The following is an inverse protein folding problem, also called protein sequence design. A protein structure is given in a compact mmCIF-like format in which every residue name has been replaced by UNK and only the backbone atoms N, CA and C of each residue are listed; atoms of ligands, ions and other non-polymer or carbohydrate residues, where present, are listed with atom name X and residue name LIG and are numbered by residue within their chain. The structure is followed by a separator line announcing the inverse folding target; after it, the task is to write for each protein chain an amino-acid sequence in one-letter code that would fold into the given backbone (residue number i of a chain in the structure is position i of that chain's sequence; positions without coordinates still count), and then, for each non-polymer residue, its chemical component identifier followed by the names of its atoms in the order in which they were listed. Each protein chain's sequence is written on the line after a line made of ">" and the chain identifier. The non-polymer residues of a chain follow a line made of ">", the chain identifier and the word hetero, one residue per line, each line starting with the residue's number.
data_IF_183754331333
#
_entry.id   IF_183754331333
#
_cell.length_a   1.000
_cell.length_b   1.000
_cell.length_c   1.000
_cell.angle_alpha   90.00
_cell.angle_beta   90.00
_cell.angle_gamma   90.00
#
_symmetry.space_group_name_H-M   'P 1'
#
loop_
_entity.id
_entity.type
_entity.pdbx_description
1 polymer ?
#
# COMPACT_ATOMS: atom_id res chain seq x y z
N UNK A 1 2.22 17.35 -11.73
CA UNK A 1 1.04 16.48 -11.37
C UNK A 1 1.07 15.97 -12.33
N UNK A 2 0.71 14.52 -12.22
CA UNK A 2 0.50 13.31 -13.21
C UNK A 2 -1.03 13.60 -13.39
N UNK A 3 -1.13 13.45 -14.92
CA UNK A 3 -2.68 14.00 -15.34
C UNK A 3 -3.16 12.44 -15.36
N UNK A 4 -4.30 12.10 -14.16
CA UNK A 4 -4.72 10.66 -13.93
C UNK A 4 -6.20 10.59 -14.35
N UNK A 5 -6.41 9.77 -15.71
CA UNK A 5 -7.58 9.31 -15.93
C UNK A 5 -8.61 8.30 -14.89
N UNK A 6 -9.12 8.24 -14.57
CA UNK A 6 -9.21 6.85 -13.10
C UNK A 6 -9.71 5.95 -14.08
N UNK A 7 -10.35 5.77 -15.26
CA UNK A 7 -10.80 4.95 -16.23
C UNK A 7 -9.56 4.25 -16.68
N UNK A 8 -8.72 4.83 -16.83
CA UNK A 8 -7.19 4.17 -17.78
C UNK A 8 -6.39 3.77 -16.90
N UNK A 9 -6.24 3.75 -15.26
CA UNK A 9 -6.33 2.81 -14.27
C UNK A 9 -6.83 1.74 -14.03
N UNK A 10 -8.25 1.95 -14.17
CA UNK A 10 -9.35 1.04 -13.56
C UNK A 10 -9.09 -0.32 -14.93
N UNK A 11 -8.74 0.33 -16.24
CA UNK A 11 -8.41 -0.62 -17.65
C UNK A 11 -7.23 -1.33 -17.25
N UNK A 12 -5.71 -0.52 -16.78
CA UNK A 12 -4.90 -0.91 -16.24
C UNK A 12 -4.96 -2.32 -15.47
N UNK A 13 -5.47 -2.26 -14.36
CA UNK A 13 -5.51 -3.31 -12.86
C UNK A 13 -6.25 -4.16 -13.71
N UNK A 14 -7.08 -4.11 -14.97
CA UNK A 14 -7.70 -5.25 -15.39
C UNK A 14 -7.34 -5.77 -16.55
N UNK A 15 -5.89 -5.62 -17.10
CA UNK A 15 -5.08 -6.01 -18.02
C UNK A 15 -3.81 -6.86 -17.38
N UNK A 16 -3.28 -6.20 -16.59
CA UNK A 16 -1.92 -6.39 -15.63
C UNK A 16 -2.46 -7.86 -14.78
N UNK A 17 -1.26 -8.70 -14.83
CA UNK A 17 -1.98 -9.42 -13.66
C UNK A 17 -1.31 -9.19 -12.44
N UNK A 18 -2.59 -9.35 -11.67
CA UNK A 18 -2.71 -9.60 -10.27
C UNK A 18 -1.58 -10.10 -9.38
N UNK A 19 -0.42 -9.72 -9.32
CA UNK A 19 0.79 -10.31 -8.59
C UNK A 19 0.49 -10.39 -7.46
N UNK A 20 -0.21 -9.87 -5.96
CA UNK A 20 -0.88 -10.27 -5.10
C UNK A 20 -2.20 -9.63 -5.21
N UNK A 21 -3.40 -10.27 -4.06
CA UNK A 21 -4.43 -9.88 -3.48
C UNK A 21 -4.51 -10.66 -2.00
N UNK A 22 -5.23 -9.77 -1.80
CA UNK A 22 -5.81 -10.30 -0.04
C UNK A 22 -6.54 -9.10 0.56
N UNK A 23 -7.15 -9.91 1.47
CA UNK A 23 -7.42 -8.77 3.27
C UNK A 23 -6.42 -8.10 3.49
N UNK A 24 -6.49 -7.00 3.67
CA UNK A 24 -5.70 -6.29 4.78
C UNK A 24 -6.79 -5.26 5.71
N UNK A 25 -5.79 -5.27 6.64
CA UNK A 25 -6.91 -3.97 7.81
C UNK A 25 -5.64 -2.58 7.59
N UNK A 26 -6.69 -2.09 7.30
CA UNK A 26 -6.75 -0.76 6.50
C UNK A 26 -6.62 0.37 7.65
N UNK A 27 -5.90 1.55 8.15
CA UNK A 27 -5.81 2.45 9.08
C UNK A 27 -5.49 3.93 8.31
N UNK A 28 -6.00 4.75 8.37
CA UNK A 28 -5.83 6.35 7.56
C UNK A 28 -4.57 7.45 8.53
N UNK A 29 -4.46 6.89 9.51
CA UNK A 29 -3.33 7.88 10.02
C UNK A 29 -3.50 7.08 11.68
N UNK A 30 -2.17 7.01 12.11
CA UNK A 30 -1.43 6.79 13.79
C UNK A 30 -2.72 7.07 14.84
N UNK A 31 -2.99 7.96 14.37
CA UNK A 31 -3.94 8.95 15.35
C UNK A 31 -5.95 8.38 15.40
N UNK A 32 -6.17 7.87 14.24
CA UNK A 32 -7.42 7.02 13.79
C UNK A 32 -7.24 5.75 14.86
N UNK A 33 -8.73 6.00 15.21
CA UNK A 33 -8.75 4.35 16.51
C UNK A 33 -9.08 2.85 15.26
N UNK A 34 -9.82 2.90 14.43
CA UNK A 34 -10.34 2.18 13.60
C UNK A 34 -9.88 1.98 12.21
N UNK A 35 -9.38 0.72 12.44
CA UNK A 35 -8.86 -0.08 11.60
C UNK A 35 -10.36 -0.50 10.43
N UNK A 36 -10.15 -0.78 9.05
CA UNK A 36 -11.01 -1.23 8.41
C UNK A 36 -10.72 -2.73 7.37
N UNK A 37 -11.29 -3.42 7.45
CA UNK A 37 -10.57 -4.40 6.31
C UNK A 37 -11.12 -4.47 4.97
N UNK A 38 -10.51 -4.28 4.19
CA UNK A 38 -9.87 -3.89 2.69
C UNK A 38 -9.68 -5.09 1.71
N UNK A 39 -9.54 -4.94 0.74
CA UNK A 39 -9.33 -6.26 -0.60
C UNK A 39 -8.49 -5.50 -0.90
N UNK A 40 -7.14 -5.85 -1.11
CA UNK A 40 -6.27 -5.36 -2.09
C UNK A 40 -5.37 -5.71 -2.67
N UNK A 41 -5.35 -5.30 -4.06
CA UNK A 41 -4.84 -5.53 -4.66
C UNK A 41 -3.19 -4.64 -5.37
N UNK A 42 -2.68 -6.00 -5.54
CA UNK A 42 -0.91 -5.02 -6.13
C UNK A 42 -1.04 -5.69 -7.50
N UNK A 43 -0.70 -4.80 -7.92
CA UNK A 43 -0.19 -4.84 -9.56
C UNK A 43 0.96 -3.93 -9.94
N UNK A 44 2.27 -4.37 -10.24
CA UNK A 44 3.27 -4.08 -10.45
C UNK A 44 3.65 -2.90 -9.09
N UNK A 45 3.61 -1.35 -9.30
CA UNK A 45 3.60 0.10 -8.48
C UNK A 45 2.36 0.66 -8.17
N UNK A 46 1.24 -0.41 -8.34
CA UNK A 46 -0.18 0.21 -8.22
C UNK A 46 -0.40 -0.81 -7.28
N UNK A 47 -0.60 -0.40 -6.14
CA UNK A 47 -1.69 -0.73 -5.11
C UNK A 47 -3.38 -0.18 -4.64
N UNK A 48 -3.87 -0.98 -5.49
CA UNK A 48 -5.65 -0.61 -5.22
C UNK A 48 -6.34 -0.85 -4.34
N UNK A 49 -7.29 -0.97 -3.57
CA UNK A 49 -8.30 -1.46 -2.80
C UNK A 49 -9.93 -1.27 -2.95
N UNK A 50 -10.37 -2.56 -2.57
CA UNK A 50 -11.90 -2.55 -2.41
C UNK A 50 -12.76 -2.82 -1.22
N UNK A 51 -13.51 -2.57 -1.45
CA UNK A 51 -15.18 -2.76 0.20
C UNK A 51 -14.47 -4.26 0.20
N UNK A 52 -15.14 -5.34 -1.24
CA UNK A 52 -15.34 -6.65 -1.49
C UNK A 52 -14.58 -7.05 -2.50
N UNK A 53 -14.09 -8.31 -2.64
CA UNK A 53 -13.75 -8.65 -3.53
C UNK A 53 -14.29 -8.84 -4.80
N UNK A 54 -15.31 -8.20 -5.12
CA UNK A 54 -16.29 -8.40 -6.62
C UNK A 54 -16.64 -7.25 -6.86
N UNK A 55 -15.93 -6.18 -5.87
CA UNK A 55 -16.05 -3.94 -6.53
C UNK A 55 -15.74 -4.13 -8.06
N UNK A 56 -16.49 -3.64 -8.98
CA UNK A 56 -15.79 -3.43 -10.17
C UNK A 56 -15.04 -2.07 -9.85
N UNK A 57 -15.39 -1.18 -9.35
CA UNK A 57 -14.42 0.05 -8.98
C UNK A 57 -13.60 -0.03 -7.92
N UNK A 58 -12.37 0.38 -7.87
CA UNK A 58 -11.16 0.67 -6.31
C UNK A 58 -12.01 1.80 -5.95
N UNK A 59 -11.90 1.96 -4.58
CA UNK A 59 -12.10 3.12 -3.62
C UNK A 59 -11.00 3.96 -3.50
N UNK A 60 -9.92 3.22 -3.93
CA UNK A 60 -8.72 4.15 -4.07
C UNK A 60 -7.70 3.62 -4.59
N UNK A 61 -6.93 4.47 -5.10
CA UNK A 61 -5.25 3.83 -5.79
C UNK A 61 -4.23 4.20 -5.20
N UNK A 62 -2.79 3.58 -4.90
CA UNK A 62 -1.93 4.20 -4.18
C UNK A 62 -0.85 4.23 -5.11
N UNK A 63 0.02 4.46 -5.38
CA UNK A 63 1.23 4.74 -6.19
C UNK A 63 2.21 4.37 -5.23
N UNK A 64 2.91 3.05 -5.49
CA UNK A 64 3.88 3.09 -4.55
C UNK A 64 5.52 3.82 -4.56
N UNK A 65 5.25 4.09 -6.55
CA UNK A 65 6.82 4.66 -6.88
C UNK A 65 6.58 6.45 -6.13
N UNK A 66 5.35 6.77 -5.70
CA UNK A 66 5.31 8.19 -5.42
C UNK A 66 5.53 8.51 -3.90
N UNK A 67 5.31 6.93 -2.79
CA UNK A 67 5.37 7.33 -1.48
C UNK A 67 6.52 6.45 -0.69
N UNK A 68 6.41 6.75 0.36
CA UNK A 68 7.26 5.96 1.19
C UNK A 68 6.81 4.92 2.05
N UNK A 69 7.40 3.49 1.82
CA UNK A 69 6.97 2.37 2.52
C UNK A 69 7.80 2.45 3.37
N UNK A 70 7.30 2.06 5.01
CA UNK A 70 8.18 1.76 5.86
C UNK A 70 7.37 1.07 6.67
N UNK A 71 8.16 -0.34 7.40
CA UNK A 71 7.76 -1.28 7.72
C UNK A 71 7.75 -1.29 9.53
N UNK A 72 6.49 -0.87 9.76
CA UNK A 72 6.39 -1.15 11.44
C UNK A 72 6.68 -2.31 12.21
N UNK A 73 5.97 -3.16 11.62
CA UNK A 73 6.30 -4.44 12.34
C UNK A 73 6.33 -5.72 11.51
N UNK A 74 6.81 -6.93 11.65
CA UNK A 74 6.36 -7.83 10.54
C UNK A 74 4.84 -8.60 9.99
N UNK A 75 4.10 -7.84 10.83
CA UNK A 75 2.27 -7.73 10.37
C UNK A 75 1.74 -6.52 9.80
N UNK A 76 2.96 -5.42 9.94
CA UNK A 76 2.47 -3.94 9.90
C UNK A 76 3.44 -3.42 9.02
N UNK A 77 2.92 -2.39 7.61
CA UNK A 77 3.50 -1.11 7.32
C UNK A 77 2.81 0.05 7.30
N UNK A 78 3.06 1.15 6.92
CA UNK A 78 2.81 2.59 6.94
C UNK A 78 3.37 3.24 5.26
N UNK A 79 2.53 3.52 4.76
CA UNK A 79 2.57 4.30 3.48
C UNK A 79 2.61 5.61 3.80
N UNK A 80 3.58 6.58 4.09
CA UNK A 80 3.81 8.13 4.06
C UNK A 80 3.57 8.75 2.92
N UNK A 81 2.61 9.57 2.55
CA UNK A 81 2.71 10.62 1.22
C UNK A 81 3.46 11.60 1.26
N UNK A 82 4.29 11.36 0.29
CA UNK A 82 5.46 12.62 -0.14
C UNK A 82 4.45 13.50 -0.61
N UNK A 83 4.26 14.94 -0.03
CA UNK A 83 3.11 15.98 -0.18
C UNK A 83 3.79 17.54 0.48
N UNK A 84 3.69 18.54 0.09
CA UNK A 84 4.19 19.70 0.90
C UNK A 84 2.99 20.10 1.90
N UNK A 85 3.42 19.29 3.33
CA UNK A 85 2.44 20.23 3.95
C UNK A 85 2.52 19.26 5.62
N UNK A 86 2.52 19.62 6.69
CA UNK A 86 2.30 18.92 8.28
C UNK A 86 1.64 17.85 8.56
N UNK A 87 0.03 17.90 7.36
CA UNK A 87 -0.91 16.81 7.81
C UNK A 87 -0.43 15.55 6.59
N UNK A 88 0.95 15.82 5.84
CA UNK A 88 1.02 14.07 5.41
C UNK A 88 0.11 12.90 5.91
N UNK A 89 -0.71 12.75 5.09
CA UNK A 89 -1.75 11.29 5.44
C UNK A 89 -0.96 10.30 5.44
N UNK A 90 -0.99 9.05 6.16
CA UNK A 90 -0.50 7.68 6.57
C UNK A 90 -1.21 7.40 6.24
N UNK A 91 -1.29 5.71 5.10
CA UNK A 91 -1.70 4.54 5.45
C UNK A 91 -0.92 3.64 6.19
N UNK A 92 -1.31 2.99 7.36
CA UNK A 92 -1.11 1.61 8.20
C UNK A 92 -1.51 0.66 7.60
N UNK A 93 -1.19 -0.20 7.48
CA UNK A 93 -2.30 -1.38 6.64
C UNK A 93 -1.21 -2.59 7.70
N UNK A 94 -2.16 -3.50 7.97
CA UNK A 94 -1.99 -4.41 9.26
C UNK A 94 -2.41 -6.07 8.30
N UNK A 95 -1.56 -7.11 8.13
CA UNK A 95 -1.28 -8.07 7.54
C UNK A 95 -2.19 -9.35 8.63
N UNK A 96 -2.77 -10.47 8.32
CA UNK A 96 -3.29 -11.38 8.81
C UNK A 96 -1.71 -12.16 9.17
N UNK A 97 -0.64 -12.31 8.04
CA UNK A 97 0.38 -13.03 8.13
C UNK A 97 1.54 -12.14 7.88
N UNK A 98 2.90 -12.69 7.98
CA UNK A 98 4.17 -11.94 7.43
C UNK A 98 4.27 -11.68 6.19
N UNK A 99 3.78 -13.22 5.66
CA UNK A 99 3.74 -13.05 3.85
C UNK A 99 2.80 -11.81 3.32
N UNK A 100 1.60 -11.83 4.36
CA UNK A 100 0.85 -10.66 3.07
C UNK A 100 1.52 -9.37 3.43
N UNK A 101 2.18 -9.26 4.20
CA UNK A 101 3.17 -7.77 4.13
C UNK A 101 4.59 -8.15 3.38
N UNK A 102 5.16 -8.77 3.25
CA UNK A 102 7.00 -9.26 3.51
C UNK A 102 7.37 -9.51 2.18
N UNK A 103 6.51 -9.88 1.11
CA UNK A 103 7.44 -10.71 -0.09
C UNK A 103 6.74 -9.81 -1.61
N UNK A 104 6.07 -8.89 -1.97
CA UNK A 104 5.70 -8.62 -2.96
C UNK A 104 5.51 -6.78 -2.97
N UNK A 105 5.68 -6.12 -1.98
CA UNK A 105 6.16 -5.12 -2.19
C UNK A 105 7.53 -4.17 -2.16
N UNK A 106 8.57 -5.32 -1.97
CA UNK A 106 9.89 -4.54 -1.79
C UNK A 106 10.67 -5.41 -3.15
N UNK A 107 10.32 -6.20 -4.03
CA UNK A 107 11.24 -7.12 -4.66
C UNK A 107 11.34 -6.32 -6.40
N UNK A 108 10.56 -5.25 -6.54
CA UNK A 108 11.00 -4.17 -7.78
C UNK A 108 11.60 -2.85 -7.41
N UNK A 109 11.92 -2.78 -6.18
CA UNK A 109 12.07 -1.31 -6.01
C UNK A 109 13.57 -1.75 -5.98
N UNK A 110 14.51 -1.15 -6.36
CA UNK A 110 16.45 -0.77 -6.87
C UNK A 110 16.64 0.42 -5.54
N UNK A 111 15.38 1.19 -5.21
CA UNK A 111 15.88 2.32 -4.30
C UNK A 111 14.96 2.40 -2.73
N UNK A 112 14.16 1.21 -2.32
CA UNK A 112 14.67 0.88 -0.88
C UNK A 112 15.42 0.81 -0.04
N UNK A 113 15.34 2.32 0.64
CA UNK A 113 16.78 2.34 1.43
C UNK A 113 15.85 1.25 2.65
N UNK A 114 16.36 0.36 2.68
CA UNK A 114 15.82 -0.95 3.68
C UNK A 114 16.62 -0.04 5.19
N UNK A 115 15.71 1.14 5.57
CA UNK A 115 16.03 1.29 7.07
C UNK A 115 15.34 -0.20 7.98
N UNK A 116 15.85 -1.21 7.58
CA UNK A 116 16.12 -2.42 8.68
C UNK A 116 16.36 -1.45 10.14
N UNK A 117 15.51 -1.69 10.74
CA UNK A 117 15.04 -1.42 12.28
C UNK A 117 16.22 -0.49 13.20
N UNK A 118 15.96 0.49 13.33
CA UNK A 118 16.90 1.42 14.38
C UNK A 118 16.94 0.35 15.56
N UNK A 119 17.92 -0.86 15.68
CA UNK A 119 17.67 -1.52 16.95
C UNK A 119 18.61 -3.08 16.41
N UNK A 120 19.33 -3.24 15.36
CA UNK A 120 20.16 -4.35 15.09
C UNK A 120 21.57 -3.49 15.45
N UNK A 121 21.72 -3.64 16.40
CA UNK A 121 23.20 -3.51 17.67
C UNK A 121 24.08 -4.36 16.64
N UNK A 122 25.39 -3.36 16.21
CA UNK A 122 26.52 -4.26 16.13
C UNK A 122 27.25 -4.28 17.34
#
# INVERSE_FOLDING_TARGET
>A
MPIFNPKTVTNFLTYEKEEKVGFLWKKRSEQKKSYKKRYFILCGNILAYFDKKLDKEPLGIIFLDCHIVEMLDDLKMAIRFRGPGELSRSYILKGETAEDIEVSFFRRKPFFVCLRYPGSLI
#
